data_IF_888258217675
#
_entry.id   IF_888258217675
#
_cell.length_a   1.000
_cell.length_b   1.000
_cell.length_c   1.000
_cell.angle_alpha   90.00
_cell.angle_beta   90.00
_cell.angle_gamma   90.00
#
_symmetry.space_group_name_H-M   'P 1'
#
loop_
_entity.id
_entity.type
_entity.pdbx_description
1 polymer ?
#
# COMPACT_ATOMS: atom_id res chain seq x y z
N UNK A 1 41.31 6.51 -20.36
CA UNK A 1 40.19 7.79 -20.34
C UNK A 1 39.49 7.78 -21.51
N UNK A 2 39.53 7.89 -22.49
CA UNK A 2 38.11 7.78 -23.54
C UNK A 2 37.24 6.43 -23.82
N UNK A 3 37.97 5.07 -23.28
CA UNK A 3 36.99 3.87 -23.17
C UNK A 3 35.77 4.36 -21.78
N UNK A 4 36.33 5.26 -20.67
CA UNK A 4 35.40 5.17 -19.71
C UNK A 4 34.27 6.13 -19.76
N UNK A 5 34.70 7.18 -20.59
CA UNK A 5 33.85 7.74 -21.05
C UNK A 5 32.53 7.26 -22.65
N UNK A 6 33.30 6.27 -23.12
CA UNK A 6 32.27 5.63 -23.80
C UNK A 6 31.30 5.05 -23.12
N UNK A 7 31.56 4.05 -22.02
CA UNK A 7 30.85 3.07 -21.12
C UNK A 7 30.12 3.71 -20.07
N UNK A 8 30.23 5.12 -20.09
CA UNK A 8 29.45 6.04 -18.89
C UNK A 8 28.11 6.76 -19.63
N UNK A 9 28.32 6.86 -21.34
CA UNK A 9 27.64 7.34 -22.61
C UNK A 9 26.35 6.08 -22.73
N UNK A 10 27.15 5.19 -22.90
CA UNK A 10 26.52 3.36 -23.68
C UNK A 10 25.34 3.19 -22.24
N UNK A 11 25.81 3.39 -20.64
CA UNK A 11 25.02 3.36 -19.34
C UNK A 11 23.83 4.52 -19.49
N UNK A 12 24.13 5.45 -19.98
CA UNK A 12 22.89 6.69 -19.46
C UNK A 12 22.25 6.80 -21.24
N UNK A 13 22.19 5.98 -22.00
CA UNK A 13 21.96 5.90 -23.56
C UNK A 13 20.57 3.98 -23.04
N UNK A 14 20.77 3.81 -21.94
CA UNK A 14 19.83 2.65 -22.15
C UNK A 14 18.96 2.78 -21.25
N UNK A 15 19.12 3.86 -20.19
CA UNK A 15 18.17 3.85 -18.76
C UNK A 15 16.79 4.97 -19.64
N UNK A 16 16.85 5.27 -20.99
CA UNK A 16 15.58 6.23 -21.67
C UNK A 16 14.60 5.06 -21.70
N UNK A 17 13.33 5.72 -20.97
CA UNK A 17 12.49 4.07 -21.71
C UNK A 17 11.64 4.79 -22.91
N UNK A 18 11.52 3.59 -23.91
CA UNK A 18 11.05 4.00 -25.21
C UNK A 18 9.81 4.00 -24.80
N UNK A 19 9.31 4.81 -25.07
CA UNK A 19 7.87 5.08 -25.00
C UNK A 19 7.02 4.30 -26.24
N UNK A 20 6.14 3.54 -25.61
CA UNK A 20 5.06 2.10 -26.99
C UNK A 20 4.29 2.65 -25.98
N UNK A 21 2.53 3.33 -26.58
CA UNK A 21 1.85 3.45 -26.32
C UNK A 21 1.18 5.16 -25.17
N UNK A 22 1.12 5.79 -25.83
CA UNK A 22 0.25 6.86 -25.25
C UNK A 22 -0.76 6.73 -24.06
N UNK A 23 -0.84 5.87 -23.23
CA UNK A 23 -1.52 5.66 -22.30
C UNK A 23 -1.78 7.07 -21.30
N UNK A 24 -2.52 8.26 -20.87
CA UNK A 24 -2.57 9.30 -20.09
C UNK A 24 -1.44 8.94 -18.71
N UNK A 25 -0.36 9.46 -18.63
CA UNK A 25 0.40 9.03 -17.71
C UNK A 25 -0.22 9.81 -16.97
N UNK A 26 -0.92 9.19 -15.60
CA UNK A 26 -1.37 10.38 -14.19
C UNK A 26 -0.03 10.73 -13.71
N UNK A 27 0.29 12.20 -13.44
CA UNK A 27 1.44 12.37 -12.48
C UNK A 27 1.09 12.27 -11.26
N UNK A 28 1.61 11.03 -10.62
CA UNK A 28 1.14 10.32 -9.29
C UNK A 28 2.52 11.20 -8.29
N UNK A 29 3.01 12.37 -8.39
CA UNK A 29 3.77 12.80 -7.50
C UNK A 29 2.27 13.52 -6.27
N UNK A 30 1.65 14.06 -6.47
CA UNK A 30 0.89 14.71 -5.35
C UNK A 30 -0.37 13.43 -4.79
N UNK A 31 -0.55 12.58 -5.11
CA UNK A 31 -1.78 11.76 -4.86
C UNK A 31 -0.50 10.48 -4.13
N UNK A 32 0.56 10.37 -3.97
CA UNK A 32 1.50 9.52 -3.72
C UNK A 32 1.91 10.76 -1.95
N UNK A 33 2.14 11.58 -1.78
CA UNK A 33 2.13 12.63 -0.90
C UNK A 33 0.88 12.49 -0.06
N UNK A 34 -0.15 12.09 -1.01
CA UNK A 34 -1.43 11.94 0.20
C UNK A 34 -1.25 11.79 1.66
N UNK A 35 -2.21 12.36 2.74
CA UNK A 35 -1.57 11.69 4.06
C UNK A 35 -2.85 10.35 4.03
N UNK A 36 -2.49 9.76 4.76
CA UNK A 36 -3.28 8.78 5.75
C UNK A 36 -2.92 7.75 7.20
N UNK A 37 -4.15 7.83 7.71
CA UNK A 37 -3.38 7.31 9.38
C UNK A 37 -3.48 5.89 9.11
N UNK A 38 -2.51 4.85 9.12
CA UNK A 38 -2.86 3.45 9.22
C UNK A 38 -1.52 3.38 10.04
N UNK A 39 -2.48 2.17 10.82
CA UNK A 39 -2.03 2.01 11.90
C UNK A 39 -0.98 3.07 13.30
N UNK A 40 -2.29 3.83 13.81
CA UNK A 40 -2.25 4.70 14.51
C UNK A 40 -0.76 5.66 13.86
N UNK A 41 0.22 5.69 12.87
CA UNK A 41 0.88 6.67 12.50
C UNK A 41 0.39 7.26 11.10
N UNK A 42 0.21 8.91 10.78
CA UNK A 42 0.15 9.37 9.31
C UNK A 42 1.56 9.11 8.26
N UNK A 43 1.29 8.49 7.37
CA UNK A 43 2.31 8.24 6.42
C UNK A 43 1.65 8.66 5.11
N UNK A 44 2.47 8.57 4.02
CA UNK A 44 2.41 8.62 2.45
C UNK A 44 1.41 8.00 2.29
N UNK A 45 0.66 7.74 1.39
CA UNK A 45 -0.53 7.33 1.02
C UNK A 45 0.37 5.97 -0.27
N UNK A 46 1.47 6.27 -0.88
CA UNK A 46 2.61 5.63 -1.27
C UNK A 46 2.98 4.51 -0.38
N UNK A 47 3.17 4.91 0.58
CA UNK A 47 3.57 4.03 1.70
C UNK A 47 2.82 3.18 2.06
N UNK A 48 1.64 3.47 2.10
CA UNK A 48 0.34 2.42 2.28
C UNK A 48 -0.01 1.36 1.74
N UNK A 49 0.10 2.13 0.37
CA UNK A 49 -0.13 1.14 -0.89
C UNK A 49 1.07 0.02 -1.17
N UNK A 50 2.17 0.70 -0.72
CA UNK A 50 3.50 -0.63 -0.97
C UNK A 50 3.09 -1.73 0.37
N UNK A 51 2.62 -0.96 1.29
CA UNK A 51 2.45 -1.73 2.25
C UNK A 51 1.43 -3.00 2.67
N UNK A 52 0.70 -2.57 1.56
CA UNK A 52 -1.01 -3.49 1.06
C UNK A 52 -0.41 -4.46 -0.33
N UNK A 53 0.09 -3.63 -1.32
CA UNK A 53 0.67 -4.24 -2.43
C UNK A 53 1.69 -5.71 -1.98
N UNK A 54 2.45 -5.56 -0.89
CA UNK A 54 3.56 -6.31 -0.45
C UNK A 54 2.92 -7.14 0.12
N UNK A 55 1.97 -7.35 1.06
CA UNK A 55 1.20 -7.87 1.98
C UNK A 55 0.27 -8.72 1.57
N UNK A 56 -0.47 -8.27 0.21
CA UNK A 56 -1.15 -9.13 -0.46
C UNK A 56 -0.11 -10.44 -1.51
N UNK A 57 0.66 -9.48 -2.26
CA UNK A 57 1.54 -10.44 -3.23
C UNK A 57 2.81 -10.49 -3.23
N UNK A 58 3.53 -10.24 -2.49
CA UNK A 58 4.94 -10.34 -1.69
C UNK A 58 5.74 -9.33 -2.81
N UNK A 59 5.46 -8.60 -3.78
CA UNK A 59 5.83 -7.66 -4.77
C UNK A 59 5.56 -6.11 -4.17
N UNK A 60 7.06 -5.79 -4.67
CA UNK A 60 7.16 -4.48 -4.77
C UNK A 60 6.38 -3.46 -5.99
N UNK A 61 6.12 -4.04 -7.26
CA UNK A 61 5.25 -3.75 -8.28
C UNK A 61 4.51 -5.29 -8.76
N UNK A 62 2.79 -4.54 -9.26
CA UNK A 62 2.11 -5.64 -9.86
C UNK A 62 2.69 -5.26 -11.73
N UNK A 63 2.94 -6.35 -12.41
CA UNK A 63 2.71 -6.19 -13.87
C UNK A 63 3.55 -4.92 -14.41
N UNK A 64 3.04 -3.80 -14.82
CA UNK A 64 3.67 -3.00 -14.85
C UNK A 64 3.38 -1.35 -13.89
N UNK A 65 2.60 -2.20 -12.92
CA UNK A 65 1.95 -0.60 -12.16
C UNK A 65 2.46 -0.70 -10.88
N UNK A 66 3.35 0.53 -10.45
CA UNK A 66 4.04 0.63 -9.14
C UNK A 66 2.58 0.64 -7.65
N UNK A 67 2.95 0.67 -6.69
CA UNK A 67 1.91 -0.03 -5.82
C UNK A 67 0.86 1.37 -5.55
N UNK A 68 1.23 2.42 -5.66
CA UNK A 68 0.30 3.77 -5.94
C UNK A 68 -0.76 3.70 -7.16
N UNK A 69 -0.19 3.27 -7.87
CA UNK A 69 -0.96 2.83 -9.94
C UNK A 69 -2.18 1.55 -9.51
N UNK A 70 -1.34 0.57 -8.89
CA UNK A 70 -2.44 -0.52 -8.12
C UNK A 70 -3.46 0.19 -7.14
N UNK A 71 -3.24 0.69 -6.36
CA UNK A 71 -3.88 1.43 -5.15
C UNK A 71 -5.25 2.23 -6.04
N UNK A 72 -4.73 2.68 -6.71
CA UNK A 72 -5.00 4.13 -7.82
C UNK A 72 -6.54 2.83 -8.00
N UNK A 73 -6.20 1.84 -9.13
CA UNK A 73 -6.90 1.38 -9.81
C UNK A 73 -7.95 0.41 -8.48
N UNK A 74 -7.65 -0.07 -7.60
CA UNK A 74 -8.43 -0.60 -6.29
C UNK A 74 -9.10 0.28 -5.40
N UNK A 75 -9.34 1.46 -5.57
CA UNK A 75 -9.86 2.38 -4.63
C UNK A 75 -11.12 2.63 -6.01
N UNK A 76 -10.65 3.17 -7.41
CA UNK A 76 -11.72 3.66 -8.08
C UNK A 76 -12.23 3.06 -9.20
N UNK A 77 -11.04 1.94 -9.30
CA UNK A 77 -11.99 1.18 -10.43
C UNK A 77 -11.88 -0.50 -9.81
N UNK A 78 -12.75 -1.07 -9.02
CA UNK A 78 -12.68 -1.97 -7.86
C UNK A 78 -13.31 -3.39 -9.18
N UNK A 79 -14.33 -3.31 -9.56
CA UNK A 79 -14.36 -4.36 -10.67
C UNK A 79 -13.09 -5.08 -11.45
N UNK A 80 -12.41 -3.91 -12.07
CA UNK A 80 -11.12 -4.28 -12.36
C UNK A 80 -10.32 -4.91 -11.72
N UNK A 81 -10.02 -4.29 -10.15
CA UNK A 81 -9.27 -4.73 -9.40
C UNK A 81 -9.75 -6.18 -8.78
N UNK A 82 -10.70 -6.20 -8.63
CA UNK A 82 -11.08 -7.87 -8.20
C UNK A 82 -10.48 -8.87 -9.36
N UNK A 83 -10.33 -8.61 -10.42
CA UNK A 83 -10.00 -9.99 -11.43
C UNK A 83 -7.87 -9.88 -11.57
N UNK A 84 -7.82 -8.52 -10.84
CA UNK A 84 -6.54 -8.42 -11.12
C UNK A 84 -5.90 -9.48 -10.01
N UNK A 85 -5.09 -10.27 -11.01
CA UNK A 85 -4.07 -11.09 -9.27
C UNK A 85 -3.25 -10.60 -8.96
N UNK A 86 -3.27 -10.67 -7.46
CA UNK A 86 -2.45 -9.59 -6.87
C UNK A 86 -2.12 -10.81 -5.64
N UNK A 87 -3.18 -11.70 -4.97
CA UNK A 87 -2.71 -13.02 -3.89
C UNK A 87 -1.96 -13.93 -4.04
N UNK A 88 -0.93 -13.66 -3.47
CA UNK A 88 -0.12 -15.15 -3.21
C UNK A 88 -0.57 -16.41 -2.34
N UNK A 89 -0.20 -17.29 -2.86
CA UNK A 89 -0.60 -18.46 -1.76
C UNK A 89 0.58 -19.72 -1.75
N UNK A 90 1.21 -19.77 -0.99
CA UNK A 90 2.28 -20.50 -0.78
C UNK A 90 2.27 -22.00 -0.58
N UNK A 91 0.97 -22.20 -0.18
CA UNK A 91 1.24 -23.80 0.86
C UNK A 91 0.14 -24.46 -0.66
N UNK A 92 1.08 -25.01 -1.15
CA UNK A 92 0.41 -26.27 -2.14
C UNK A 92 -0.70 -27.12 -1.66
N UNK A 93 -0.73 -27.54 -0.53
CA UNK A 93 -1.58 -28.21 0.08
C UNK A 93 -3.05 -27.66 0.09
N UNK A 94 -2.65 -25.90 0.49
CA UNK A 94 -3.73 -25.03 0.55
C UNK A 94 -4.42 -24.61 -0.83
N UNK A 95 -4.04 -24.61 -1.93
CA UNK A 95 -4.13 -24.67 -3.03
C UNK A 95 -5.04 -25.52 -3.89
N UNK A 96 -4.56 -27.00 -3.11
CA UNK A 96 -5.03 -27.58 -4.08
C UNK A 96 -6.69 -28.17 -2.89
N UNK A 97 -6.34 -27.85 -1.88
CA UNK A 97 -7.97 -27.64 -1.00
C UNK A 97 -8.59 -26.41 -1.53
N UNK A 98 -8.22 -25.68 -1.53
CA UNK A 98 -9.20 -24.65 -2.73
C UNK A 98 -9.42 -24.45 -3.94
N UNK A 99 -8.81 -25.42 -4.24
CA UNK A 99 -9.03 -26.15 -5.80
C UNK A 99 -8.81 -24.78 -7.12
N UNK A 100 -7.50 -24.06 -6.53
CA UNK A 100 -6.73 -22.97 -7.22
C UNK A 100 -6.25 -23.80 -8.21
N UNK A 101 -5.50 -23.18 -9.51
CA UNK A 101 -5.14 -23.48 -10.15
C UNK A 101 -3.21 -23.38 -9.83
N UNK A 102 -2.19 -24.82 -9.67
CA UNK A 102 -1.16 -24.83 -9.27
C UNK A 102 0.12 -24.04 -10.12
N UNK A 103 -0.43 -23.69 -11.51
CA UNK A 103 0.45 -23.12 -12.40
C UNK A 103 0.69 -21.35 -12.02
N UNK A 104 -0.40 -20.73 -11.53
CA UNK A 104 -0.54 -19.50 -11.00
C UNK A 104 0.19 -19.31 -9.85
N UNK A 105 1.25 -18.18 -9.90
CA UNK A 105 1.77 -17.40 -8.64
C UNK A 105 0.83 -16.49 -7.83
N UNK A 106 0.17 -16.28 -8.57
CA UNK A 106 -1.05 -14.73 -7.89
C UNK A 106 -1.96 -14.94 -8.27
N UNK A 107 -3.26 -14.88 -7.22
CA UNK A 107 -4.22 -15.56 -7.61
C UNK A 107 -5.06 -14.14 -7.66
N UNK A 108 -6.47 -13.75 -8.42
CA UNK A 108 -7.33 -12.57 -8.48
C UNK A 108 -7.96 -12.81 -7.10
N UNK A 109 -8.55 -11.82 -6.24
CA UNK A 109 -10.35 -11.70 -5.76
C UNK A 109 -11.34 -12.35 -6.23
N UNK A 110 -11.56 -12.37 -7.39
CA UNK A 110 -12.41 -13.09 -8.38
C UNK A 110 -12.32 -14.78 -7.94
N UNK A 111 -11.02 -15.05 -8.31
CA UNK A 111 -10.63 -16.56 -7.97
C UNK A 111 -11.05 -17.25 -6.50
N UNK A 112 -10.34 -16.15 -5.23
CA UNK A 112 -10.03 -16.47 -4.14
C UNK A 112 -11.25 -16.62 -3.48
N UNK A 113 -12.57 -15.50 -3.72
CA UNK A 113 -13.68 -15.39 -2.85
C UNK A 113 -14.19 -16.73 -2.49
N UNK A 114 -14.83 -17.16 -3.75
CA UNK A 114 -15.53 -18.41 -3.91
C UNK A 114 -15.17 -19.87 -2.99
N UNK A 115 -13.66 -19.50 -3.25
CA UNK A 115 -12.63 -20.80 -2.62
C UNK A 115 -12.73 -21.02 -1.21
N UNK A 116 -12.45 -19.73 -0.89
CA UNK A 116 -13.09 -19.15 0.66
C UNK A 116 -13.88 -19.60 1.41
N UNK A 117 -15.12 -19.14 0.69
CA UNK A 117 -16.54 -19.29 1.10
C UNK A 117 -16.92 -20.67 1.11
N UNK A 118 -16.26 -21.66 0.52
CA UNK A 118 -16.54 -23.04 0.62
C UNK A 118 -16.01 -23.65 1.70
N UNK A 119 -14.60 -23.05 2.19
CA UNK A 119 -13.86 -23.23 3.85
C UNK A 119 -14.60 -22.38 5.11
N UNK A 120 -15.46 -21.56 5.02
CA UNK A 120 -15.88 -20.99 6.02
C UNK A 120 -16.02 -21.71 7.15
N UNK A 121 -16.92 -22.79 7.31
CA UNK A 121 -17.32 -23.80 8.03
C UNK A 121 -16.19 -24.29 9.01
N UNK A 122 -15.28 -24.64 8.14
CA UNK A 122 -13.77 -25.08 8.50
C UNK A 122 -12.75 -23.98 9.67
N UNK A 123 -12.92 -22.76 8.75
CA UNK A 123 -11.83 -21.75 9.56
C UNK A 123 -12.72 -20.87 10.25
N UNK A 124 -13.89 -21.19 10.68
CA UNK A 124 -14.33 -20.21 11.75
C UNK A 124 -14.25 -20.41 13.21
N UNK A 125 -13.54 -21.98 13.37
CA UNK A 125 -13.41 -21.93 14.87
C UNK A 125 -12.16 -21.84 14.77
N UNK A 126 -11.18 -21.78 13.91
CA UNK A 126 -9.66 -21.47 13.81
C UNK A 126 -9.37 -20.05 14.50
N UNK A 127 -10.07 -19.06 14.26
CA UNK A 127 -10.37 -17.56 14.47
C UNK A 127 -10.35 -17.49 16.23
N UNK A 128 -10.84 -18.67 16.85
CA UNK A 128 -11.25 -18.77 18.22
C UNK A 128 -9.77 -19.15 19.00
N UNK A 129 -8.54 -19.80 18.19
CA UNK A 129 -7.34 -20.83 18.56
C UNK A 129 -6.47 -19.72 18.91
N UNK A 130 -5.61 -20.24 20.19
CA UNK A 130 -4.27 -18.91 19.92
C UNK A 130 -3.81 -19.51 18.95
N UNK A 131 -2.77 -18.29 18.53
CA UNK A 131 -1.35 -18.68 17.71
C UNK A 131 -0.76 -19.79 17.35
N UNK A 132 0.03 -19.80 19.30
CA UNK A 132 0.98 -21.37 19.48
C UNK A 132 -0.04 -22.55 18.91
N UNK A 133 -1.28 -22.66 19.12
CA UNK A 133 -1.62 -23.79 18.77
C UNK A 133 -2.00 -24.30 17.40
N UNK A 134 -2.47 -23.14 15.96
CA UNK A 134 -2.77 -23.22 14.96
C UNK A 134 -0.99 -23.93 14.38
N UNK A 135 -1.36 -24.79 13.37
CA UNK A 135 -0.53 -25.89 12.39
C UNK A 135 -0.13 -24.71 11.12
N UNK A 136 0.70 -24.34 10.75
CA UNK A 136 1.23 -23.70 9.99
C UNK A 136 0.70 -23.70 8.76
N UNK A 137 -0.31 -24.37 8.13
CA UNK A 137 -1.62 -24.30 7.10
C UNK A 137 -2.82 -23.74 7.29
N UNK A 138 -3.22 -23.86 8.76
CA UNK A 138 -4.46 -23.25 9.48
C UNK A 138 -3.81 -22.14 9.32
N UNK A 139 -2.83 -21.39 9.74
CA UNK A 139 -2.20 -20.01 10.14
C UNK A 139 -1.98 -19.33 8.65
N UNK A 140 -1.66 -20.36 7.37
CA UNK A 140 -1.64 -19.61 5.87
C UNK A 140 -3.18 -19.33 5.79
N UNK A 141 -3.81 -20.22 5.45
CA UNK A 141 -5.29 -20.22 5.48
C UNK A 141 -5.92 -18.97 6.46
N UNK A 142 -6.12 -18.63 7.66
CA UNK A 142 -6.10 -17.63 8.21
C UNK A 142 -5.67 -16.03 7.80
N UNK A 143 -4.60 -15.94 7.45
CA UNK A 143 -3.60 -14.77 6.49
C UNK A 143 -4.72 -15.01 5.59
N UNK A 144 -4.69 -15.80 4.60
CA UNK A 144 -5.50 -15.80 3.31
C UNK A 144 -6.99 -14.58 3.68
N UNK A 145 -7.66 -15.50 4.38
CA UNK A 145 -8.99 -14.63 5.13
C UNK A 145 -8.97 -13.07 5.86
N UNK A 146 -7.96 -12.71 6.24
CA UNK A 146 -7.07 -11.57 6.68
C UNK A 146 -7.20 -11.01 5.36
N UNK A 147 -6.06 -11.07 4.83
CA UNK A 147 -5.49 -10.48 3.51
C UNK A 147 -6.84 -9.99 2.61
N UNK A 148 -7.99 -10.98 2.16
CA UNK A 148 -9.20 -10.72 1.72
C UNK A 148 -10.07 -9.72 2.19
N UNK A 149 -10.02 -9.93 3.72
CA UNK A 149 -11.00 -8.85 4.35
C UNK A 149 -10.55 -7.84 4.04
N UNK A 150 -9.28 -7.36 4.08
CA UNK A 150 -8.62 -5.84 3.87
C UNK A 150 -8.75 -5.40 2.66
N UNK A 151 -8.13 -6.71 1.77
CA UNK A 151 -8.62 -5.88 0.17
C UNK A 151 -9.98 -6.07 0.05
N UNK A 152 -11.11 -6.64 0.64
CA UNK A 152 -12.01 -6.13 0.34
C UNK A 152 -12.35 -4.74 1.09
N UNK A 153 -12.24 -4.52 2.25
CA UNK A 153 -12.52 -3.17 2.61
C UNK A 153 -11.44 -1.95 1.82
N UNK A 154 -10.72 -2.37 1.04
CA UNK A 154 -10.12 -1.46 0.04
C UNK A 154 -11.08 -0.96 -1.49
N UNK A 155 -11.10 -2.48 -2.08
CA UNK A 155 -12.12 -2.36 -2.81
C UNK A 155 -13.50 -1.63 -2.50
N UNK A 156 -14.07 -1.39 -1.41
CA UNK A 156 -15.13 -0.99 -0.89
C UNK A 156 -15.48 0.83 -0.62
N UNK A 157 -13.75 0.90 -0.37
CA UNK A 157 -13.67 2.38 0.49
C UNK A 157 -14.18 3.38 -0.52
N UNK A 158 -14.16 3.29 -1.56
CA UNK A 158 -14.86 4.47 -2.18
C UNK A 158 -16.48 4.45 -3.30
N UNK A 159 -17.04 2.84 -2.89
CA UNK A 159 -17.79 2.14 -3.50
C UNK A 159 -19.93 3.53 -3.51
N UNK A 160 -19.50 3.92 -2.04
CA UNK A 160 -20.42 4.76 -2.05
C UNK A 160 -20.50 6.20 -2.98
N UNK A 161 -19.52 6.16 -3.39
CA UNK A 161 -19.41 7.58 -4.64
C UNK A 161 -19.30 7.01 -5.64
N UNK A 162 -19.04 6.14 -6.52
CA UNK A 162 -19.51 5.33 -7.45
C UNK A 162 -20.39 5.46 -8.05
N UNK A 163 -21.01 5.40 -9.36
CA UNK A 163 -21.73 5.17 -10.49
C UNK A 163 -21.99 3.89 -10.13
N UNK A 164 -23.38 3.60 -9.92
CA UNK A 164 -23.95 2.42 -10.18
C UNK A 164 -24.64 1.89 -11.48
N UNK A 165 -24.14 0.62 -11.75
CA UNK A 165 -25.12 0.14 -12.79
C UNK A 165 -26.28 -0.32 -12.41
N UNK A 166 -27.63 0.50 -12.18
CA UNK A 166 -28.23 -0.13 -11.70
C UNK A 166 -29.82 1.09 -12.29
N UNK A 167 -30.65 0.23 -13.62
CA UNK A 167 -32.03 1.18 -13.60
C UNK A 167 -32.76 0.91 -12.27
N UNK A 168 -33.39 2.22 -11.92
CA UNK A 168 -34.48 2.76 -10.89
C UNK A 168 -35.49 2.82 -12.18
N UNK A 169 -37.14 2.06 -11.34
CA UNK A 169 -38.12 2.22 -11.87
C UNK A 169 -38.78 3.92 -12.06
N UNK A 170 -39.24 4.16 -13.23
CA UNK A 170 -39.65 5.59 -13.23
C UNK A 170 -40.08 6.56 -11.77
N UNK A 171 -41.27 6.07 -11.19
CA UNK A 171 -41.01 6.54 -9.45
C UNK A 171 -40.61 6.91 -8.75
N UNK A 172 -39.17 6.29 -9.03
CA UNK A 172 -37.94 6.65 -8.20
C UNK A 172 -37.29 8.24 -8.64
N UNK A 173 -37.09 8.03 -10.58
CA UNK A 173 -36.08 9.14 -11.20
C UNK A 173 -36.97 10.70 -10.53
N UNK A 174 -37.54 10.95 -10.30
CA UNK A 174 -37.69 12.73 -9.91
C UNK A 174 -37.14 12.81 -8.71
N UNK A 175 -36.70 11.81 -7.83
CA UNK A 175 -35.82 11.83 -6.54
C UNK A 175 -34.43 11.85 -6.76
N UNK A 176 -33.85 11.27 -7.98
CA UNK A 176 -32.68 11.21 -8.28
C UNK A 176 -31.86 12.29 -8.50
N UNK A 177 -30.72 12.86 -8.33
CA UNK A 177 -30.31 14.44 -9.11
C UNK A 177 -29.27 13.60 -9.76
N UNK A 178 -28.99 13.14 -11.33
CA UNK A 178 -27.57 12.93 -12.06
C UNK A 178 -27.30 11.44 -12.04
N UNK A 179 -26.18 10.98 -11.81
CA UNK A 179 -25.67 9.48 -11.60
C UNK A 179 -26.12 8.94 -10.44
N UNK A 180 -26.73 7.46 -10.74
CA UNK A 180 -27.23 6.70 -9.43
C UNK A 180 -25.73 6.26 -8.65
N UNK A 181 -26.21 6.34 -7.90
CA UNK A 181 -24.94 5.88 -6.48
C UNK A 181 -25.28 6.08 -4.85
N UNK A 182 -24.61 5.28 -4.10
CA UNK A 182 -25.22 5.08 -3.10
C UNK A 182 -25.81 6.05 -2.39
N UNK A 183 -25.54 7.46 -2.04
CA UNK A 183 -26.21 8.62 -1.66
C UNK A 183 -27.28 8.88 -2.34
N UNK A 184 -27.36 8.71 -3.75
CA UNK A 184 -28.66 8.89 -4.14
C UNK A 184 -29.84 7.58 -4.02
N UNK A 185 -29.09 6.40 -4.09
CA UNK A 185 -30.06 5.08 -3.40
C UNK A 185 -30.72 5.82 -2.17
N UNK A 186 -30.21 6.23 -1.45
CA UNK A 186 -30.63 6.57 0.42
C UNK A 186 -31.65 7.27 0.11
N UNK A 187 -31.86 8.54 -0.82
CA UNK A 187 -33.11 9.60 -0.38
C UNK A 187 -34.09 8.60 -0.73
N UNK A 188 -33.90 7.52 -1.66
CA UNK A 188 -34.89 6.54 -2.01
C UNK A 188 -35.51 5.73 -1.26
N UNK A 189 -34.80 5.30 -0.46
CA UNK A 189 -34.68 4.21 0.78
C UNK A 189 -35.78 3.69 1.17
N UNK A 190 -36.90 4.38 1.81
CA UNK A 190 -38.02 4.37 2.38
C UNK A 190 -38.85 4.06 1.74
N UNK A 191 -39.08 4.72 0.34
CA UNK A 191 -39.86 3.67 -0.59
C UNK A 191 -39.26 2.67 -0.84
N UNK A 192 -38.06 2.63 -1.40
CA UNK A 192 -37.74 1.10 -1.69
C UNK A 192 -38.06 -0.17 -0.82
N UNK A 193 -38.12 -0.08 0.63
CA UNK A 193 -38.37 -0.67 1.45
C UNK A 193 -39.98 -1.23 1.56
N UNK A 194 -40.18 -0.13 1.64
CA UNK A 194 -42.30 -0.32 1.62
C UNK A 194 -42.34 -0.90 0.37
N UNK A 195 -42.02 -0.51 -0.85
CA UNK A 195 -42.00 -1.69 -2.37
C UNK A 195 -41.54 -3.11 -1.96
N UNK A 196 -40.50 -2.89 -1.54
CA UNK A 196 -40.06 -4.55 -1.51
C UNK A 196 -41.04 -5.19 -0.44
N UNK A 197 -40.86 -4.92 0.77
CA UNK A 197 -41.63 -5.20 1.88
C UNK A 197 -43.25 -5.92 1.43
N UNK A 198 -44.18 -4.84 0.34
CA UNK A 198 -45.56 -4.77 0.27
C UNK A 198 -44.91 -6.11 -1.16
N UNK A 199 -44.33 -6.43 -1.96
CA UNK A 199 -44.10 -6.89 -3.01
C UNK A 199 -43.30 -8.48 -1.79
N UNK A 200 -43.15 -9.05 -0.92
CA UNK A 200 -42.23 -9.83 -0.39
C UNK A 200 -43.98 -10.53 0.95
N UNK A 201 -44.83 -9.65 0.97
CA UNK A 201 -46.17 -9.72 1.72
C UNK A 201 -46.83 -10.48 0.73
N UNK A 202 -47.31 -10.06 -0.46
CA UNK A 202 -48.17 -10.58 -1.50
C UNK A 202 -47.21 -12.17 -2.59
N UNK A 203 -46.25 -12.33 -2.35
CA UNK A 203 -45.71 -13.09 -3.38
C UNK A 203 -44.27 -14.04 -2.59
N UNK A 204 -44.48 -13.37 -1.46
CA UNK A 204 -43.23 -14.38 -0.73
C UNK A 204 -41.70 -13.53 -1.38
N UNK A 205 -40.71 -14.53 -0.89
CA UNK A 205 -39.31 -14.51 -1.03
C UNK A 205 -38.70 -14.81 -2.45
N UNK A 206 -39.49 -15.28 -3.05
CA UNK A 206 -39.11 -16.36 -3.86
C UNK A 206 -38.93 -15.62 -5.74
N UNK A 207 -37.65 -14.77 -5.78
CA UNK A 207 -37.78 -13.77 -6.84
C UNK A 207 -37.97 -14.20 -8.72
N UNK A 208 -38.59 -15.39 -8.86
CA UNK A 208 -39.15 -16.24 -9.73
C UNK A 208 -40.45 -15.80 -9.99
N UNK A 209 -41.08 -15.38 -8.90
CA UNK A 209 -42.60 -14.72 -8.78
C UNK A 209 -42.96 -13.23 -9.32
N UNK A 210 -41.76 -12.65 -9.54
CA UNK A 210 -41.66 -11.10 -9.41
C UNK A 210 -41.70 -11.04 -10.86
N UNK A 211 -42.63 -9.49 -10.67
CA UNK A 211 -42.21 -9.35 -12.78
C UNK A 211 -41.15 -8.26 -12.65
N UNK A 212 -40.63 -8.08 -14.08
CA UNK A 212 -39.78 -7.17 -14.48
C UNK A 212 -38.78 -5.84 -13.52
N UNK A 213 -40.12 -5.33 -13.00
CA UNK A 213 -39.97 -3.93 -12.49
C UNK A 213 -39.94 -4.48 -11.13
N UNK A 214 -40.72 -5.43 -10.17
CA UNK A 214 -40.11 -5.92 -8.94
C UNK A 214 -39.26 -6.48 -8.64
N UNK A 215 -38.38 -7.24 -9.52
CA UNK A 215 -37.11 -7.78 -9.29
C UNK A 215 -36.29 -6.78 -9.48
N UNK A 216 -36.52 -5.05 -10.33
CA UNK A 216 -35.12 -3.77 -10.21
C UNK A 216 -35.70 -3.49 -8.50
N UNK A 217 -36.81 -3.25 -8.24
CA UNK A 217 -37.08 -2.67 -6.74
C UNK A 217 -36.09 -3.60 -5.75
N UNK A 218 -36.41 -5.33 -5.71
CA UNK A 218 -35.35 -6.36 -4.86
C UNK A 218 -33.66 -5.96 -5.17
N UNK A 219 -33.57 -5.92 -6.63
CA UNK A 219 -32.16 -5.82 -6.88
C UNK A 219 -31.50 -4.65 -6.44
N UNK A 220 -32.56 -3.11 -6.46
CA UNK A 220 -32.02 -1.86 -6.15
C UNK A 220 -31.56 -2.09 -4.41
N UNK A 221 -32.52 -2.55 -3.41
CA UNK A 221 -33.09 -3.01 -2.35
C UNK A 221 -31.60 -3.79 -2.05
N UNK A 222 -31.30 -4.60 -2.21
CA UNK A 222 -30.43 -5.64 -2.36
C UNK A 222 -29.20 -4.86 -2.13
N UNK A 223 -28.63 -4.00 -3.25
CA UNK A 223 -27.33 -3.10 -3.44
C UNK A 223 -26.99 -2.08 -2.43
N UNK A 224 -28.29 -1.29 -1.67
CA UNK A 224 -28.48 -0.60 -1.27
C UNK A 224 -27.51 -1.69 0.41
N UNK A 225 -28.53 -2.37 0.58
CA UNK A 225 -28.28 -3.11 1.46
C UNK A 225 -26.44 -3.81 1.88
N UNK A 226 -26.47 -4.54 0.61
CA UNK A 226 -24.88 -4.81 0.40
C UNK A 226 -23.70 -3.76 0.70
N UNK A 227 -23.88 -2.59 0.08
CA UNK A 227 -22.89 -1.86 0.20
C UNK A 227 -22.77 -0.77 1.27
N UNK A 228 -24.26 -0.91 2.47
CA UNK A 228 -24.43 -0.60 4.03
C UNK A 228 -23.51 -1.31 4.39
N UNK A 229 -23.77 -2.54 4.49
CA UNK A 229 -23.07 -3.95 4.73
C UNK A 229 -21.73 -3.64 5.17
N UNK A 230 -20.95 -3.04 3.51
CA UNK A 230 -19.78 -3.25 3.12
C UNK A 230 -19.29 -1.81 3.81
N UNK A 231 -19.82 -0.97 4.20
CA UNK A 231 -19.55 0.43 4.98
C UNK A 231 -19.24 -0.01 6.42
N UNK A 232 -20.26 -0.69 7.28
CA UNK A 232 -20.29 -0.22 8.70
C UNK A 232 -18.80 -0.48 9.22
N UNK A 233 -18.51 -1.63 8.60
CA UNK A 233 -17.21 -2.18 9.14
C UNK A 233 -15.66 -1.96 8.42
N UNK A 234 -15.73 -0.42 7.89
CA UNK A 234 -14.72 -0.21 6.56
C UNK A 234 -13.97 0.96 7.46
N UNK A 235 -13.04 0.73 8.29
CA UNK A 235 -11.91 1.54 8.91
C UNK A 235 -10.99 1.74 8.40
N UNK A 236 -10.55 0.58 7.32
CA UNK A 236 -8.86 1.06 6.76
C UNK A 236 -8.35 2.19 6.58
N UNK A 237 -9.39 2.98 5.25
CA UNK A 237 -8.88 4.02 4.30
C UNK A 237 -9.03 4.91 5.38
N UNK A 238 -8.54 5.68 6.38
CA UNK A 238 -8.29 6.49 7.08
C UNK A 238 -7.62 7.96 6.68
N UNK A 239 -8.07 8.78 5.78
CA UNK A 239 -7.69 10.01 4.91
C UNK A 239 -8.67 11.16 5.00
N UNK A 240 -9.84 11.11 6.16
CA UNK A 240 -10.41 12.68 5.79
C UNK A 240 -9.88 13.22 7.14
N UNK A 241 -9.25 14.52 7.41
CA UNK A 241 -9.13 14.42 9.20
C UNK A 241 -10.44 14.99 9.00
N UNK A 242 -10.43 15.30 10.73
CA UNK A 242 -11.98 15.49 11.42
C UNK A 242 -11.31 16.52 12.54
N UNK A 243 -11.78 17.33 13.09
CA UNK A 243 -11.92 18.27 13.77
C UNK A 243 -12.79 18.58 14.74
N UNK A 244 -12.96 17.75 16.33
CA UNK A 244 -14.21 17.95 16.64
C UNK A 244 -13.27 18.52 17.67
N UNK A 245 -14.20 19.09 19.16
CA UNK A 245 -14.01 20.33 20.33
C UNK A 245 -13.44 19.13 20.97
N UNK A 246 -13.26 18.17 21.20
CA UNK A 246 -12.87 17.11 23.00
C UNK A 246 -11.97 15.85 21.82
N UNK A 247 -11.99 15.87 20.53
CA UNK A 247 -10.81 14.72 19.45
C UNK A 247 -9.87 15.83 18.84
N UNK A 248 -8.66 15.70 19.39
CA UNK A 248 -8.06 16.07 18.60
C UNK A 248 -7.51 14.83 17.44
N UNK A 249 -7.60 15.34 16.18
CA UNK A 249 -6.29 14.55 15.20
C UNK A 249 -7.09 13.13 15.23
N UNK A 250 -8.71 13.07 14.51
CA UNK A 250 -9.31 11.51 14.36
C UNK A 250 -9.02 11.77 12.88
N UNK A 251 -9.08 10.87 12.33
CA UNK A 251 -8.58 10.74 10.56
C UNK A 251 -10.02 9.75 10.57
N UNK A 252 -11.09 9.79 9.68
CA UNK A 252 -12.35 9.65 9.36
C UNK A 252 -12.00 8.46 7.86
N UNK A 253 -12.78 7.78 7.61
CA UNK A 253 -12.73 7.09 6.22
C UNK A 253 -14.05 7.44 5.60
N UNK A 254 -13.99 7.69 4.36
CA UNK A 254 -14.83 8.28 3.25
C UNK A 254 -16.51 7.34 3.79
N UNK A 255 -16.91 6.42 4.03
CA UNK A 255 -17.72 5.77 4.61
C UNK A 255 -18.62 6.23 6.01
N UNK A 256 -17.46 6.86 7.36
CA UNK A 256 -17.84 7.73 8.41
C UNK A 256 -18.32 8.91 8.14
N UNK A 257 -17.81 9.34 7.00
CA UNK A 257 -18.07 10.90 7.03
C UNK A 257 -19.51 10.88 6.54
N UNK A 258 -19.66 9.92 5.62
CA UNK A 258 -20.88 10.05 4.71
C UNK A 258 -22.26 9.32 5.79
N UNK A 259 -21.92 8.17 6.57
CA UNK A 259 -23.26 7.30 6.95
C UNK A 259 -23.50 8.19 8.54
N UNK A 260 -22.55 8.88 9.13
CA UNK A 260 -22.55 9.52 10.30
C UNK A 260 -22.71 10.56 10.58
N UNK A 261 -22.69 11.73 9.22
CA UNK A 261 -23.07 13.04 8.79
C UNK A 261 -22.16 14.08 9.95
N UNK A 262 -20.83 13.28 10.09
CA UNK A 262 -20.05 13.71 11.32
C UNK A 262 -18.55 14.59 10.63
N UNK A 263 -18.97 15.49 10.16
CA UNK A 263 -18.15 16.07 8.87
C UNK A 263 -18.31 17.27 9.20
N UNK A 264 -17.14 18.18 9.43
CA UNK A 264 -17.28 20.09 9.06
C UNK A 264 -17.20 19.86 7.19
N UNK A 265 -17.17 21.41 7.53
CA UNK A 265 -17.29 21.69 6.00
C UNK A 265 -15.93 21.34 5.49
N UNK A 266 -14.75 21.45 5.73
CA UNK A 266 -13.71 20.64 5.28
C UNK A 266 -13.76 19.80 4.88
N UNK A 267 -13.90 18.45 5.82
CA UNK A 267 -14.64 17.30 5.59
C UNK A 267 -15.28 16.88 4.40
N UNK A 268 -16.65 17.58 4.14
CA UNK A 268 -17.71 17.79 3.11
C UNK A 268 -16.68 18.12 1.47
N UNK A 269 -16.01 19.04 1.88
CA UNK A 269 -15.22 19.41 0.28
C UNK A 269 -13.87 18.47 0.08
N UNK A 270 -12.77 17.81 1.16
CA UNK A 270 -12.20 16.37 0.95
C UNK A 270 -12.85 15.52 -0.11
N UNK A 271 -14.10 15.06 0.83
CA UNK A 271 -15.31 13.99 0.13
C UNK A 271 -15.19 14.14 -1.15
N UNK A 272 -15.77 15.26 -1.90
CA UNK A 272 -16.25 15.79 -3.04
C UNK A 272 -14.79 15.92 -3.90
N UNK A 273 -13.55 15.94 -3.50
CA UNK A 273 -12.64 16.44 -3.84
C UNK A 273 -12.08 14.94 -4.50
N UNK A 274 -12.28 13.90 -2.96
CA UNK A 274 -11.99 12.64 -3.64
C UNK A 274 -12.92 11.93 -4.46
N UNK A 275 -14.22 12.37 -4.82
CA UNK A 275 -15.14 11.84 -6.06
C UNK A 275 -14.93 12.46 -7.12
N UNK A 276 -14.26 13.51 -6.83
CA UNK A 276 -14.29 14.38 -8.58
C UNK A 276 -12.16 13.28 -8.90
N UNK A 277 -11.93 12.97 -7.85
CA UNK A 277 -10.70 12.42 -8.43
C UNK A 277 -10.86 10.75 -9.03
N UNK A 278 -11.76 10.26 -8.87
CA UNK A 278 -12.65 9.16 -9.08
C UNK A 278 -12.89 9.08 -10.21
N UNK A 279 -13.11 10.52 -10.70
CA UNK A 279 -14.08 11.11 -11.72
C UNK A 279 -13.11 10.80 -12.94
N UNK A 280 -12.13 12.03 -12.43
CA UNK A 280 -10.78 12.18 -13.21
C UNK A 280 -10.35 10.95 -13.31
N UNK A 281 -9.73 10.03 -12.40
CA UNK A 281 -9.38 8.63 -13.33
C UNK A 281 -10.24 7.93 -14.33
N UNK A 282 -11.12 7.88 -14.09
CA UNK A 282 -12.01 6.47 -14.84
C UNK A 282 -12.33 7.69 -16.35
N UNK A 283 -12.36 8.94 -16.22
CA UNK A 283 -12.44 9.90 -17.39
C UNK A 283 -11.13 9.68 -18.15
N UNK A 284 -9.80 8.92 -17.71
CA UNK A 284 -8.77 9.45 -18.17
C UNK A 284 -8.32 10.91 -18.30
N UNK A 285 -8.46 11.20 -17.44
CA UNK A 285 -7.95 12.75 -17.62
C UNK A 285 -7.06 13.10 -16.46
N UNK A 286 -6.14 13.37 -17.02
CA UNK A 286 -4.64 13.39 -16.25
C UNK A 286 -4.21 15.15 -15.84
N UNK A 287 -5.04 16.01 -16.64
CA UNK A 287 -5.16 17.27 -16.14
C UNK A 287 -5.77 17.73 -14.86
N UNK A 288 -7.04 17.50 -14.71
CA UNK A 288 -7.89 17.50 -13.60
C UNK A 288 -7.51 16.54 -12.49
N UNK A 289 -6.95 14.97 -12.59
CA UNK A 289 -6.26 14.57 -11.76
C UNK A 289 -5.27 15.21 -11.12
N UNK A 290 -4.76 15.83 -11.81
CA UNK A 290 -3.02 16.44 -10.77
C UNK A 290 -4.02 17.64 -9.92
N UNK A 291 -4.42 18.42 -10.66
CA UNK A 291 -5.26 19.65 -9.96
C UNK A 291 -6.20 19.35 -9.11
N UNK A 292 -6.68 18.17 -9.03
CA UNK A 292 -7.35 17.76 -7.76
C UNK A 292 -7.04 17.36 -6.51
N UNK A 293 -5.61 16.34 -7.21
CA UNK A 293 -4.65 15.64 -5.75
C UNK A 293 -3.52 16.43 -5.18
N UNK A 294 -3.53 18.08 -5.99
CA UNK A 294 -2.81 19.10 -5.39
C UNK A 294 -4.09 19.91 -4.30
N UNK A 295 -5.23 20.35 -4.96
CA UNK A 295 -6.21 20.69 -3.76
C UNK A 295 -6.50 19.66 -2.67
N UNK A 296 -6.64 18.86 -2.76
CA UNK A 296 -6.38 17.58 -1.69
C UNK A 296 -5.62 17.59 -0.76
N UNK A 297 -4.25 17.54 -0.94
CA UNK A 297 -3.22 17.29 -0.50
C UNK A 297 -3.20 19.27 0.72
N UNK A 298 -3.49 20.40 0.30
CA UNK A 298 -3.10 21.72 0.30
C UNK A 298 -4.55 21.75 1.46
N UNK A 299 -5.63 20.89 1.18
CA UNK A 299 -6.74 21.40 2.16
C UNK A 299 -6.66 20.48 3.44
N UNK A 300 -5.70 18.75 3.48
CA UNK A 300 -5.54 18.00 4.12
C UNK A 300 -4.47 18.91 5.27
N UNK A 301 -4.10 19.45 4.59
CA UNK A 301 -2.77 20.37 5.63
C UNK A 301 -3.66 21.12 6.48
N UNK A 302 -4.14 21.70 5.64
CA UNK A 302 -5.07 23.40 6.42
C UNK A 302 -5.91 22.58 7.80
N UNK A 303 -6.48 21.49 7.35
CA UNK A 303 -7.38 20.80 8.63
C UNK A 303 -7.23 20.24 9.54
N UNK A 304 -5.17 19.59 9.43
CA UNK A 304 -4.63 18.91 10.36
C UNK A 304 -3.18 19.57 10.60
N UNK A 305 -2.80 20.76 11.05
CA UNK A 305 -1.91 21.91 11.08
C UNK A 305 -1.18 21.56 11.71
N UNK A 306 -1.67 20.65 13.25
CA UNK A 306 -0.40 20.19 14.37
C UNK A 306 -0.14 18.83 14.00
N UNK A 307 -1.09 17.84 13.55
CA UNK A 307 0.21 16.69 13.38
C UNK A 307 0.68 16.29 12.00
N UNK A 308 0.33 16.93 11.12
CA UNK A 308 0.70 16.41 9.66
C UNK A 308 1.89 17.27 9.58
N UNK A 309 3.33 16.36 8.98
CA UNK A 309 4.54 17.23 8.68
C UNK A 309 4.93 16.98 7.16
N UNK A 310 4.25 17.74 6.89
CA UNK A 310 4.75 17.66 5.07
C UNK A 310 6.27 17.31 4.40
N UNK A 311 7.02 17.44 5.59
CA UNK A 311 8.40 17.47 4.91
C UNK A 311 8.89 15.99 5.68
N UNK A 312 8.13 15.19 6.48
CA UNK A 312 7.81 14.00 7.07
C UNK A 312 7.92 13.32 5.89
N UNK A 313 6.43 13.33 5.44
CA UNK A 313 5.56 12.54 4.34
C UNK A 313 6.27 12.55 3.21
N UNK A 314 7.51 13.73 2.64
CA UNK A 314 8.53 13.76 1.75
C UNK A 314 9.35 13.10 1.98
N UNK A 315 9.93 13.08 3.41
CA UNK A 315 11.40 12.69 3.48
C UNK A 315 10.92 10.77 3.60
N UNK A 316 9.92 10.33 3.67
CA UNK A 316 9.46 8.82 3.79
C UNK A 316 9.36 8.46 2.34
N UNK A 317 8.56 9.34 1.59
CA UNK A 317 8.91 8.93 0.15
C UNK A 317 10.69 8.65 -0.22
N UNK A 318 10.60 9.64 0.00
CA UNK A 318 12.32 9.80 -0.81
C UNK A 318 13.43 8.59 0.16
N UNK A 319 13.18 8.32 1.07
CA UNK A 319 13.68 6.87 2.11
C UNK A 319 13.44 5.64 1.02
N UNK A 320 11.74 5.67 0.68
CA UNK A 320 11.59 4.19 0.07
C UNK A 320 11.98 4.32 -1.61
N UNK A 321 12.05 5.12 -2.50
CA UNK A 321 12.18 5.15 -3.56
C UNK A 321 14.22 4.80 -3.89
N UNK A 322 14.47 5.84 -3.02
CA UNK A 322 16.07 5.37 -2.68
C UNK A 322 16.75 3.89 -2.89
N UNK A 323 15.59 3.55 -1.84
CA UNK A 323 16.23 1.98 -0.87
C UNK A 323 17.94 1.83 -0.12
N UNK A 324 17.98 3.03 0.78
CA UNK A 324 18.93 3.63 1.18
C UNK A 324 20.09 2.20 1.58
N UNK A 325 19.62 1.36 2.04
CA UNK A 325 20.36 -0.18 2.72
C UNK A 325 20.72 -1.23 1.27
N UNK A 326 20.21 -0.51 0.12
CA UNK A 326 20.59 -1.56 -0.56
C UNK A 326 22.01 -0.43 -1.56
N UNK A 327 21.76 0.76 -1.32
CA UNK A 327 23.06 1.09 -1.41
C UNK A 327 24.37 1.30 -0.76
N UNK A 328 23.72 0.81 0.84
CA UNK A 328 24.77 0.74 1.48
C UNK A 328 25.36 -0.72 1.73
N UNK A 329 24.68 -1.70 1.29
CA UNK A 329 25.24 -2.95 1.29
C UNK A 329 26.43 -3.06 -0.07
N UNK A 330 25.98 -2.19 -1.23
CA UNK A 330 26.62 -2.06 -2.20
C UNK A 330 28.45 -1.25 -2.30
N UNK A 331 27.85 -0.29 -0.92
CA UNK A 331 29.07 0.32 -0.67
C UNK A 331 30.58 -0.86 0.06
N UNK A 332 29.28 -1.65 0.94
CA UNK A 332 30.53 -2.21 1.75
C UNK A 332 30.91 -3.40 0.74
N UNK A 333 30.42 -4.20 0.12
CA UNK A 333 30.36 -4.85 -0.98
C UNK A 333 31.72 -4.04 -2.28
N UNK A 334 31.60 -2.80 -2.19
CA UNK A 334 32.68 -2.64 -3.04
C UNK A 334 34.22 -2.19 -2.18
N UNK A 335 33.82 -2.05 -0.92
CA UNK A 335 34.85 -1.46 -0.06
C UNK A 335 35.28 -3.35 0.30
N UNK A 336 35.05 -4.31 0.55
CA UNK A 336 35.67 -5.60 0.11
C UNK A 336 36.17 -6.06 -1.05
N UNK A 337 35.91 -5.80 -2.01
CA UNK A 337 36.31 -5.73 -3.27
C UNK A 337 37.36 -5.30 -3.13
N UNK A 338 37.55 -3.71 -3.18
CA UNK A 338 38.76 -2.79 -3.78
C UNK A 338 39.94 -3.41 -2.23
N UNK A 339 39.34 -3.80 -0.85
CA UNK A 339 40.28 -4.19 -0.17
C UNK A 339 40.96 -5.54 -0.11
N UNK A 340 40.21 -6.57 -0.73
CA UNK A 340 40.66 -7.46 -1.17
C UNK A 340 41.84 -7.68 -1.98
N UNK A 341 41.39 -6.89 -3.36
CA UNK A 341 42.23 -6.54 -4.23
C UNK A 341 43.58 -6.10 -4.06
N UNK A 342 43.68 -4.66 -2.72
CA UNK A 342 44.85 -4.61 -2.40
C UNK A 342 45.60 -4.81 -1.93
N UNK A 343 45.28 -6.47 -1.35
CA UNK A 343 46.12 -7.74 -0.64
C UNK A 343 46.86 -8.13 -1.52
N UNK A 344 46.45 -8.29 -2.79
CA UNK A 344 47.31 -9.28 -4.15
C UNK A 344 48.23 -7.74 -4.49
N UNK A 345 47.78 -6.92 -4.48
CA UNK A 345 49.02 -6.03 -5.73
C UNK A 345 48.16 -4.88 -4.76
N UNK A 346 49.62 -3.91 -4.27
CA UNK A 346 49.88 -2.69 -3.88
C UNK A 346 50.40 -1.67 -4.28
N UNK A 347 49.18 -0.64 -5.56
CA UNK A 347 48.99 0.02 -6.24
C UNK A 347 49.98 1.23 -5.99
N UNK A 348 50.88 1.95 -6.53
CA UNK A 348 52.09 3.06 -6.27
C UNK A 348 50.97 4.52 -5.68
N UNK A 349 50.06 4.84 -6.25
CA UNK A 349 49.18 5.70 -6.03
C UNK A 349 48.23 5.82 -4.38
N UNK A 350 48.57 6.50 -3.80
CA UNK A 350 47.59 6.83 -2.31
C UNK A 350 46.41 6.59 -2.20
N UNK A 351 45.67 7.52 -3.64
CA UNK A 351 43.94 7.48 -3.55
C UNK A 351 43.57 5.97 -3.96
N UNK A 352 44.18 4.64 -4.70
CA UNK A 352 43.84 3.60 -4.70
C UNK A 352 44.34 2.92 -3.62
N UNK A 353 45.02 3.13 -2.51
CA UNK A 353 45.13 2.51 -1.48
C UNK A 353 43.98 3.06 -0.01
N UNK A 354 43.57 4.28 -0.23
CA UNK A 354 42.42 4.52 0.86
C UNK A 354 40.84 4.24 0.17
N UNK A 355 41.09 3.92 -1.14
CA UNK A 355 39.60 3.93 -1.78
C UNK A 355 39.03 2.97 -0.89
N UNK A 356 38.99 1.64 -0.72
CA UNK A 356 38.08 0.88 0.39
C UNK A 356 37.49 1.43 1.90
N UNK A 357 38.58 2.32 2.47
CA UNK A 357 38.37 3.04 3.37
C UNK A 357 37.39 4.22 3.26
N UNK A 358 37.49 5.29 2.25
CA UNK A 358 36.68 5.85 1.67
C UNK A 358 35.13 5.66 1.67
N UNK A 359 35.29 4.03 0.65
CA UNK A 359 33.97 3.10 0.42
C UNK A 359 33.12 2.67 1.47
N UNK A 360 33.78 2.40 2.30
CA UNK A 360 33.34 2.30 4.03
C UNK A 360 32.38 3.23 4.72
N UNK A 361 33.70 4.24 4.60
CA UNK A 361 33.59 5.56 5.04
C UNK A 361 32.03 5.90 4.95
N UNK A 362 32.05 5.79 3.18
CA UNK A 362 30.30 6.67 3.08
C UNK A 362 29.22 5.78 3.09
N UNK A 363 29.79 4.12 3.01
CA UNK A 363 28.78 3.58 3.58
C UNK A 363 28.26 3.70 5.19
N UNK A 364 28.91 4.11 5.82
CA UNK A 364 28.90 4.48 7.09
C UNK A 364 28.43 5.47 7.54
N UNK A 365 28.49 6.91 7.13
CA UNK A 365 28.26 8.25 6.66
C UNK A 365 26.17 7.88 6.40
N UNK A 366 26.00 6.97 5.06
CA UNK A 366 25.17 7.14 4.86
C UNK A 366 24.46 6.09 5.64
N UNK A 367 24.87 5.28 6.39
CA UNK A 367 24.04 4.16 7.21
C UNK A 367 23.51 5.46 8.31
N UNK A 368 24.46 5.93 9.04
CA UNK A 368 23.96 6.63 9.97
C UNK A 368 22.34 7.74 9.58
N UNK A 369 23.17 8.47 8.71
CA UNK A 369 21.93 9.06 7.39
C UNK A 369 20.74 8.52 7.84
N UNK A 370 20.52 7.11 7.20
CA UNK A 370 19.62 6.43 6.81
C UNK A 370 18.63 6.04 8.05
N UNK A 371 19.60 5.53 9.48
CA UNK A 371 18.71 5.48 10.65
C UNK A 371 18.64 6.58 11.08
N UNK A 372 18.67 7.76 11.38
CA UNK A 372 18.47 9.18 11.44
C UNK A 372 17.21 9.25 11.01
N UNK A 373 16.83 9.19 9.45
CA UNK A 373 16.01 9.42 8.76
C UNK A 373 15.01 8.29 9.56
N UNK A 374 15.00 7.06 9.35
CA UNK A 374 13.82 6.08 9.76
C UNK A 374 13.18 6.49 11.46
N UNK A 375 14.38 7.36 12.33
CA UNK A 375 13.79 7.49 13.54
C UNK A 375 13.09 8.90 13.63
N UNK A 376 13.04 9.98 12.35
CA UNK A 376 12.43 11.14 11.84
C UNK A 376 10.97 10.28 11.62
N UNK A 377 11.08 8.94 10.56
CA UNK A 377 9.45 8.99 10.43
C UNK A 377 8.85 8.25 11.31
N UNK A 378 9.54 7.03 11.64
CA UNK A 378 8.80 6.13 12.65
C UNK A 378 8.70 7.23 13.98
N UNK A 379 8.96 8.27 14.23
CA UNK A 379 9.01 8.76 15.67
C UNK A 379 9.05 8.14 16.76
N UNK A 380 9.87 7.35 16.88
CA UNK A 380 10.45 6.21 17.79
C UNK A 380 12.03 5.94 17.73
N UNK A 381 12.80 6.01 18.81
CA UNK A 381 14.39 5.37 18.40
C UNK A 381 14.10 4.11 18.12
N UNK A 382 14.97 3.50 17.42
CA UNK A 382 15.42 1.93 16.63
C UNK A 382 16.01 0.87 17.63
N UNK A 383 15.26 0.39 18.54
CA UNK A 383 15.39 -0.45 19.77
C UNK A 383 13.97 -1.42 20.07
N UNK A 384 12.80 -1.11 18.65
CA UNK A 384 11.55 -1.70 19.58
C UNK A 384 11.64 -2.99 19.14
N UNK A 385 12.56 -3.27 17.80
CA UNK A 385 12.74 -4.38 16.99
C UNK A 385 13.64 -5.40 17.24
N UNK A 386 13.78 -6.89 16.94
CA UNK A 386 15.12 -7.37 16.32
C UNK A 386 15.60 -6.67 14.73
N UNK A 387 14.44 -6.78 14.13
CA UNK A 387 14.72 -5.59 13.30
C UNK A 387 15.91 -4.73 13.09
N UNK A 388 15.15 -3.46 13.80
CA UNK A 388 15.81 -2.44 14.31
C UNK A 388 17.09 -2.52 14.80
N UNK A 389 17.32 -4.14 15.79
CA UNK A 389 18.31 -4.27 16.21
C UNK A 389 19.73 -4.69 15.36
N UNK A 390 19.76 -5.34 14.29
CA UNK A 390 20.32 -5.83 13.37
C UNK A 390 20.75 -4.64 12.41
N UNK A 391 19.91 -3.44 12.45
CA UNK A 391 20.64 -2.22 11.19
C UNK A 391 21.43 -1.60 12.09
N UNK A 392 21.33 -1.19 13.80
CA UNK A 392 21.95 -0.72 14.92
C UNK A 392 23.46 -1.78 14.56
N UNK A 393 23.46 -3.34 15.06
CA UNK A 393 24.33 -3.52 15.26
C UNK A 393 25.44 -4.16 13.95
N UNK A 394 25.10 -3.70 12.74
CA UNK A 394 25.46 -3.41 11.33
C UNK A 394 26.47 -1.92 11.37
N UNK A 395 25.79 -1.04 12.10
CA UNK A 395 26.68 0.10 12.00
C UNK A 395 27.85 -0.18 12.72
N UNK A 396 27.94 -0.86 13.55
CA UNK A 396 29.03 -1.04 14.58
C UNK A 396 30.10 -1.57 13.81
N UNK A 397 29.45 -2.64 13.67
CA UNK A 397 30.37 -3.55 13.04
C UNK A 397 31.01 -3.11 11.70
N UNK A 398 30.34 -2.37 11.01
CA UNK A 398 31.73 -1.49 10.33
C UNK A 398 32.44 -0.31 10.68
N UNK A 399 32.29 0.17 11.82
CA UNK A 399 32.73 1.18 12.57
C UNK A 399 33.90 0.51 12.96
N UNK A 400 33.65 -0.61 13.94
CA UNK A 400 34.79 -1.16 14.23
C UNK A 400 35.73 -1.92 13.34
N UNK A 401 35.41 -2.13 12.33
CA UNK A 401 36.21 -2.90 11.20
C UNK A 401 37.23 -1.39 10.52
N UNK A 402 36.93 -0.43 10.53
CA UNK A 402 37.78 1.04 10.00
C UNK A 402 38.66 1.33 11.30
N UNK A 403 38.16 1.15 12.65
CA UNK A 403 38.82 1.50 13.67
C UNK A 403 39.68 0.96 14.05
N UNK A 404 39.89 -0.74 13.82
CA UNK A 404 40.65 -1.63 13.55
C UNK A 404 42.05 -1.90 13.14
N UNK A 405 41.54 -1.11 11.50
CA UNK A 405 42.23 -1.37 10.48
C UNK A 405 43.23 0.25 10.69
N UNK A 406 42.68 1.17 11.95
CA UNK A 406 43.33 1.99 12.23
C UNK A 406 45.26 1.58 12.73
N UNK A 407 44.47 0.46 13.93
CA UNK A 407 45.35 0.18 15.01
C UNK A 407 46.42 -1.24 14.42
N UNK A 408 46.12 -1.66 12.78
CA UNK A 408 46.35 -2.78 12.23
C UNK A 408 47.16 -2.02 10.74
N UNK A 409 47.89 -2.68 10.25
CA UNK A 409 48.66 -2.16 8.78
C UNK A 409 47.47 -2.75 7.47
N UNK A 410 46.97 -4.18 8.23
CA UNK A 410 46.17 -4.40 7.13
C UNK A 410 44.77 -4.68 7.14
N UNK A 411 44.36 -5.18 6.26
CA UNK A 411 43.17 -4.72 5.21
C UNK A 411 41.99 -5.65 5.62
N UNK A 412 42.63 -6.77 6.54
CA UNK A 412 41.75 -7.96 6.98
C UNK A 412 40.22 -6.97 8.06
N UNK A 413 40.54 -6.63 8.60
CA UNK A 413 40.09 -6.04 10.04
C UNK A 413 38.94 -5.08 8.86
N UNK A 414 38.84 -4.42 8.20
CA UNK A 414 38.22 -3.60 7.20
C UNK A 414 37.26 -4.86 6.60
N UNK A 415 37.48 -5.82 5.62
CA UNK A 415 37.09 -6.85 5.04
C UNK A 415 36.02 -7.47 6.21
N UNK A 416 36.81 -7.64 6.89
CA UNK A 416 35.56 -8.09 8.47
C UNK A 416 34.70 -7.78 8.61
N UNK A 417 35.09 -6.56 9.14
CA UNK A 417 33.45 -5.28 9.74
C UNK A 417 32.97 -5.11 8.58
N UNK A 418 33.13 -5.10 7.54
CA UNK A 418 32.24 -4.88 6.12
C UNK A 418 31.55 -5.93 5.86
N UNK A 419 32.02 -6.71 6.03
CA UNK A 419 31.80 -8.20 5.54
C UNK A 419 30.71 -8.28 6.44
N UNK A 420 30.54 -8.75 7.61
CA UNK A 420 29.95 -8.97 8.66
C UNK A 420 28.51 -7.84 8.40
N UNK A 421 28.96 -6.41 8.14
CA UNK A 421 27.78 -5.77 7.89
C UNK A 421 26.97 -6.05 7.17
N UNK A 422 27.60 -6.07 5.67
CA UNK A 422 26.75 -6.14 4.68
C UNK A 422 25.82 -7.75 4.60
N UNK A 423 26.49 -9.07 5.41
CA UNK A 423 25.72 -10.46 5.68
C UNK A 423 24.33 -9.89 6.25
N UNK A 424 24.69 -8.70 7.75
CA UNK A 424 23.81 -8.54 8.24
C UNK A 424 22.31 -8.32 8.02
N UNK A 425 22.87 -6.89 6.97
CA UNK A 425 21.57 -6.34 5.86
C UNK A 425 21.29 -6.83 4.64
N UNK A 426 22.13 -8.10 4.67
CA UNK A 426 20.85 -8.77 3.45
C UNK A 426 19.84 -10.10 4.37
N UNK A 427 20.61 -10.32 5.21
CA UNK A 427 19.51 -11.28 6.55
C UNK A 427 18.57 -10.41 7.27
N UNK A 428 18.78 -9.21 7.42
CA UNK A 428 17.83 -8.22 8.11
C UNK A 428 16.46 -8.37 7.42
N UNK A 429 16.14 -8.53 6.16
CA UNK A 429 14.84 -8.72 6.03
C UNK A 429 13.62 -9.78 6.30
N UNK A 430 14.68 -10.66 7.01
CA UNK A 430 13.84 -12.38 7.14
C UNK A 430 13.57 -11.82 8.66
N UNK A 431 13.67 -10.94 9.26
CA UNK A 431 12.88 -10.76 10.13
C UNK A 431 11.98 -9.32 10.12
N UNK A 432 10.50 -9.24 10.54
CA UNK A 432 9.23 -8.15 10.05
C UNK A 432 9.80 -6.73 10.63
N UNK A 433 9.81 -6.30 9.36
CA UNK A 433 10.51 -4.79 9.03
C UNK A 433 9.16 -4.51 9.81
N UNK A 434 9.24 -3.44 10.61
CA UNK A 434 8.25 -2.36 10.95
C UNK A 434 7.88 -1.49 10.30
N UNK A 435 6.81 -0.93 9.85
CA UNK A 435 6.88 0.85 9.29
C UNK A 435 6.21 0.74 7.99
#
# INVERSE_FOLDING_TARGET
>A
MRIFLILASIITALLLPQNAGAEAHFEMQYFKTLPILHEGREKPLSSFADIMLRQFSGQEKLQNMDASQWLTLTLFDPQSAAELPVFTVSDETLITKLKLDKTQNLYSYAQIQPALKAMRDEALPLFSKEETALTGQEKTLLRLYENTALFTALLRSFTALLPLDLSLPPAYQDQIDGALNFTELLKVEKQLEQDLTGIITRKGRDPSKYTPRELTIAKASFHLQTLRAGAQDNELLRIIPVQWEDSKDQWATPWTIMLQGQGGPGAAFLLSQWTDLAGAYRQNDARRWKTISEDILEETLLQSPQSLNIKRLKIEQLYRTVHPYTLIITLYGLSIFAATFLLFKQPTARLLRLAPTLLALTGIVLHIVTLTARIYILQRPPVGTLYESILFVTLICAALGILLQRARTSFIPLITGTGTAAALLICAPVFKPDG
#
